data_IF_546391608408
#
_entry.id   IF_546391608408
#
_cell.length_a   1.000
_cell.length_b   1.000
_cell.length_c   1.000
_cell.angle_alpha   90.00
_cell.angle_beta   90.00
_cell.angle_gamma   90.00
#
_symmetry.space_group_name_H-M   'P 1'
#
loop_
_entity.id
_entity.type
_entity.pdbx_description
1 polymer ?
2 polymer ?
3 polymer ?
4 non-polymer ?
5 non-polymer ?
6 non-polymer ?
7 non-polymer ?
8 water ?
#
# COMPACT_ATOMS: atom_id res chain seq x y z
N UNK A 2 13.46 3.43 -14.76
CA UNK A 2 13.07 2.82 -16.09
C UNK A 2 12.64 1.36 -15.87
N UNK A 3 13.18 0.71 -14.83
CA UNK A 3 12.90 -0.72 -14.53
C UNK A 3 11.71 -0.91 -13.57
N UNK A 4 10.96 0.14 -13.29
CA UNK A 4 9.89 0.07 -12.27
C UNK A 4 8.85 -1.01 -12.67
N UNK A 5 8.25 -1.65 -11.69
CA UNK A 5 7.01 -2.39 -11.86
C UNK A 5 7.25 -3.76 -12.48
N UNK A 6 8.51 -4.16 -12.68
CA UNK A 6 8.81 -5.47 -13.25
C UNK A 6 9.51 -6.30 -12.18
N UNK A 7 8.85 -7.37 -11.75
CA UNK A 7 9.29 -8.14 -10.55
C UNK A 7 10.37 -9.14 -10.97
N UNK A 8 11.53 -9.14 -10.25
CA UNK A 8 12.56 -10.11 -10.52
C UNK A 8 12.09 -11.58 -10.58
N UNK A 9 11.14 -11.97 -9.74
CA UNK A 9 10.75 -13.40 -9.67
C UNK A 9 9.53 -13.71 -10.55
N UNK A 10 9.03 -12.72 -11.27
CA UNK A 10 7.82 -12.92 -12.13
C UNK A 10 8.12 -12.34 -13.52
N UNK A 11 7.78 -11.07 -13.82
CA UNK A 11 7.99 -10.49 -15.17
C UNK A 11 9.41 -10.68 -15.70
N UNK A 12 10.43 -10.53 -14.86
CA UNK A 12 11.82 -10.57 -15.36
C UNK A 12 12.15 -12.00 -15.77
N UNK A 13 11.41 -12.98 -15.28
CA UNK A 13 11.59 -14.40 -15.65
C UNK A 13 10.46 -14.96 -16.50
N UNK A 14 9.55 -14.12 -16.96
CA UNK A 14 8.32 -14.51 -17.68
C UNK A 14 7.58 -15.62 -16.89
N UNK A 15 7.46 -15.47 -15.57
CA UNK A 15 6.60 -16.37 -14.73
C UNK A 15 5.41 -15.53 -14.27
N UNK A 16 4.23 -16.16 -14.17
CA UNK A 16 3.00 -15.50 -13.70
C UNK A 16 2.74 -15.90 -12.27
N UNK A 17 2.25 -14.97 -11.46
CA UNK A 17 1.78 -15.33 -10.11
C UNK A 17 0.42 -16.03 -10.24
N UNK A 18 -0.08 -16.56 -9.13
CA UNK A 18 -1.28 -17.44 -9.16
C UNK A 18 -2.58 -16.67 -9.47
N UNK A 19 -2.66 -15.36 -9.27
CA UNK A 19 -3.95 -14.65 -9.45
C UNK A 19 -3.83 -13.43 -10.37
N UNK A 20 -2.68 -13.14 -10.99
CA UNK A 20 -2.63 -11.93 -11.83
C UNK A 20 -3.59 -12.06 -13.01
N UNK A 21 -3.90 -13.25 -13.49
CA UNK A 21 -4.82 -13.37 -14.64
C UNK A 21 -6.21 -12.85 -14.27
N UNK A 22 -6.61 -12.94 -12.98
CA UNK A 22 -7.89 -12.38 -12.48
C UNK A 22 -7.91 -10.87 -12.78
N UNK A 23 -6.80 -10.17 -12.62
CA UNK A 23 -6.77 -8.72 -12.92
C UNK A 23 -6.95 -8.50 -14.44
N UNK A 24 -6.16 -9.21 -15.24
CA UNK A 24 -6.18 -9.02 -16.71
C UNK A 24 -7.62 -9.27 -17.23
N UNK A 25 -8.22 -10.32 -16.73
CA UNK A 25 -9.57 -10.71 -17.20
C UNK A 25 -10.61 -9.62 -16.92
N UNK A 26 -10.41 -8.85 -15.88
CA UNK A 26 -11.37 -7.76 -15.47
C UNK A 26 -11.20 -6.55 -16.38
N UNK A 27 -10.13 -6.44 -17.19
CA UNK A 27 -9.79 -5.23 -17.98
C UNK A 27 -10.46 -5.39 -19.35
N UNK A 28 -11.78 -5.35 -19.33
CA UNK A 28 -12.66 -5.73 -20.46
C UNK A 28 -13.03 -4.50 -21.26
N UNK B 1 -5.54 -7.84 6.03
CA UNK B 1 -6.33 -8.21 4.86
C UNK B 1 -7.31 -9.28 5.31
N UNK B 2 -8.55 -9.11 4.91
CA UNK B 2 -9.66 -10.04 5.25
C UNK B 2 -9.97 -10.84 3.97
N UNK B 3 -10.01 -12.16 4.09
CA UNK B 3 -10.41 -13.10 3.00
C UNK B 3 -9.41 -12.99 1.87
N UNK B 4 -8.15 -12.73 2.24
CA UNK B 4 -7.03 -12.84 1.30
C UNK B 4 -6.34 -14.18 1.37
N UNK B 5 -5.17 -14.26 0.79
CA UNK B 5 -4.34 -15.48 0.79
C UNK B 5 -2.90 -15.08 1.06
N UNK B 6 -2.06 -16.05 1.38
CA UNK B 6 -0.62 -15.81 1.59
C UNK B 6 0.01 -15.33 0.28
N UNK B 7 0.76 -14.25 0.32
CA UNK B 7 1.55 -13.78 -0.83
C UNK B 7 2.53 -14.87 -1.25
N UNK B 8 2.85 -14.93 -2.55
CA UNK B 8 3.96 -15.77 -3.04
C UNK B 8 5.26 -15.00 -2.78
N UNK B 9 6.38 -15.71 -2.67
CA UNK B 9 7.71 -15.04 -2.51
C UNK B 9 7.96 -14.05 -3.65
N UNK B 10 8.31 -12.81 -3.34
CA UNK B 10 8.68 -11.75 -4.31
C UNK B 10 7.47 -11.28 -5.12
N UNK B 11 6.25 -11.57 -4.67
CA UNK B 11 5.02 -11.20 -5.40
C UNK B 11 4.81 -9.69 -5.36
N UNK B 12 5.25 -9.03 -4.26
CA UNK B 12 5.04 -7.57 -4.02
C UNK B 12 6.37 -6.98 -3.55
N UNK B 13 7.42 -6.91 -4.40
CA UNK B 13 8.75 -6.55 -3.94
C UNK B 13 8.87 -5.07 -3.59
N UNK B 14 7.80 -4.29 -3.87
CA UNK B 14 7.71 -2.89 -3.45
C UNK B 14 7.08 -2.73 -2.05
N UNK B 15 6.52 -3.78 -1.46
CA UNK B 15 5.80 -3.66 -0.17
C UNK B 15 6.80 -3.26 0.91
N UNK B 16 6.42 -2.29 1.74
CA UNK B 16 7.27 -1.77 2.83
C UNK B 16 6.46 -1.87 4.12
N UNK B 17 7.12 -2.29 5.19
CA UNK B 17 6.54 -2.22 6.55
C UNK B 17 7.09 -1.00 7.26
N UNK B 18 6.15 -0.19 7.76
CA UNK B 18 6.45 0.94 8.66
C UNK B 18 6.42 0.36 10.06
N UNK B 19 7.54 0.50 10.75
CA UNK B 19 7.81 -0.19 12.02
C UNK B 19 8.20 0.82 13.10
N UNK B 20 7.48 0.76 14.22
CA UNK B 20 7.75 1.64 15.38
C UNK B 20 8.93 1.04 16.18
N UNK B 21 9.95 1.85 16.41
CA UNK B 21 11.08 1.39 17.27
C UNK B 21 10.57 1.12 18.67
N UNK B 22 9.89 2.16 19.23
CA UNK B 22 9.41 2.39 20.64
C UNK B 22 8.92 1.07 21.19
N UNK B 23 7.61 0.86 21.46
CA UNK B 23 7.17 -0.52 21.51
C UNK B 23 7.38 -0.98 20.05
N UNK B 24 8.20 -2.02 19.85
CA UNK B 24 8.48 -2.58 18.49
C UNK B 24 7.16 -3.08 17.94
N UNK B 25 6.60 -2.47 16.88
CA UNK B 25 5.30 -2.93 16.36
C UNK B 25 5.12 -2.43 14.91
N UNK B 26 4.22 -3.10 14.24
CA UNK B 26 3.77 -2.73 12.87
C UNK B 26 2.92 -1.48 12.98
N UNK B 27 3.21 -0.43 12.21
CA UNK B 27 2.32 0.77 12.21
C UNK B 27 1.44 0.73 10.97
N UNK B 28 2.00 0.35 9.82
CA UNK B 28 1.33 0.62 8.52
C UNK B 28 2.08 -0.15 7.44
N UNK B 29 1.48 -0.23 6.25
CA UNK B 29 2.22 -0.55 5.04
C UNK B 29 2.72 0.73 4.39
N UNK B 30 3.40 0.52 3.29
CA UNK B 30 4.01 1.60 2.51
C UNK B 30 4.52 0.95 1.22
N UNK B 31 5.09 1.74 0.32
CA UNK B 31 5.58 1.19 -0.95
C UNK B 31 6.88 1.83 -1.36
N UNK B 32 7.73 1.07 -2.04
CA UNK B 32 9.01 1.59 -2.55
C UNK B 32 8.80 2.14 -3.96
N UNK B 33 9.12 3.41 -4.19
CA UNK B 33 8.94 4.04 -5.54
C UNK B 33 10.29 4.39 -6.18
N UNK B 34 11.40 4.30 -5.43
CA UNK B 34 12.76 4.43 -5.99
C UNK B 34 13.75 3.89 -4.93
N UNK B 35 15.06 4.03 -5.14
CA UNK B 35 16.00 3.48 -4.11
C UNK B 35 16.01 4.34 -2.85
N UNK B 36 15.41 5.52 -2.87
CA UNK B 36 15.51 6.45 -1.70
C UNK B 36 14.12 6.96 -1.25
N UNK B 37 13.02 6.57 -1.88
CA UNK B 37 11.70 7.18 -1.58
C UNK B 37 10.65 6.12 -1.35
N UNK B 38 9.91 6.30 -0.26
CA UNK B 38 8.82 5.39 0.18
C UNK B 38 7.54 6.19 0.28
N UNK B 39 6.47 5.62 -0.28
CA UNK B 39 5.13 6.26 -0.31
C UNK B 39 4.25 5.61 0.75
N UNK B 40 3.53 6.42 1.52
CA UNK B 40 2.55 5.88 2.49
C UNK B 40 1.34 6.80 2.61
N UNK B 41 0.45 6.47 3.54
CA UNK B 41 -0.69 7.34 3.93
C UNK B 41 -0.21 8.35 4.96
N UNK B 42 -0.61 9.62 4.82
CA UNK B 42 -0.34 10.68 5.83
C UNK B 42 -0.83 10.23 7.21
N UNK B 43 -1.97 9.54 7.30
CA UNK B 43 -2.55 9.23 8.64
C UNK B 43 -1.72 8.17 9.37
N UNK B 44 -0.81 7.50 8.67
CA UNK B 44 0.16 6.58 9.34
C UNK B 44 1.19 7.35 10.14
N UNK B 45 1.39 8.64 9.83
CA UNK B 45 2.43 9.47 10.50
C UNK B 45 1.77 10.54 11.36
N UNK B 46 0.60 11.04 10.93
CA UNK B 46 -0.07 12.18 11.60
C UNK B 46 -1.56 11.92 11.66
N UNK B 47 -2.07 11.89 12.89
CA UNK B 47 -3.52 11.73 13.14
C UNK B 47 -3.79 12.28 14.53
N UNK B 48 -3.87 13.63 14.64
CA UNK B 48 -4.15 14.30 15.90
C UNK B 48 -5.27 13.71 16.72
N UNK B 49 -6.40 13.27 16.15
CA UNK B 49 -7.50 12.81 17.00
C UNK B 49 -7.12 11.65 17.93
N UNK B 50 -6.15 10.84 17.50
CA UNK B 50 -5.65 9.68 18.30
C UNK B 50 -4.27 10.01 18.85
N UNK B 51 -3.91 11.28 18.93
CA UNK B 51 -2.57 11.73 19.38
C UNK B 51 -1.42 11.05 18.64
N UNK B 52 -1.58 10.80 17.34
CA UNK B 52 -0.43 10.31 16.53
C UNK B 52 0.26 11.49 15.82
N UNK B 53 1.56 11.64 16.08
CA UNK B 53 2.43 12.59 15.33
C UNK B 53 3.88 12.09 15.42
N UNK B 54 4.23 11.12 14.57
CA UNK B 54 5.59 10.52 14.58
C UNK B 54 6.61 11.46 13.94
N UNK B 55 7.81 11.50 14.53
CA UNK B 55 9.04 12.09 13.96
C UNK B 55 9.95 10.96 13.33
N UNK B 56 10.87 11.40 12.46
CA UNK B 56 11.76 10.48 11.67
C UNK B 56 12.36 9.45 12.63
N UNK B 57 12.83 9.91 13.79
CA UNK B 57 13.61 9.02 14.70
C UNK B 57 12.74 7.95 15.37
N UNK B 58 11.42 8.10 15.34
CA UNK B 58 10.51 7.12 15.99
C UNK B 58 10.43 5.80 15.20
N UNK B 59 10.75 5.82 13.88
CA UNK B 59 10.29 4.86 12.84
C UNK B 59 11.46 4.22 12.11
N UNK B 60 11.27 3.00 11.64
CA UNK B 60 12.11 2.35 10.62
C UNK B 60 11.21 1.90 9.46
N UNK B 61 11.83 1.68 8.31
CA UNK B 61 11.14 1.07 7.13
C UNK B 61 11.82 -0.29 6.90
N UNK B 62 11.04 -1.37 6.78
CA UNK B 62 11.53 -2.75 6.56
C UNK B 62 11.05 -3.14 5.16
N UNK B 63 12.01 -3.40 4.29
CA UNK B 63 11.81 -3.61 2.84
C UNK B 63 12.18 -5.07 2.49
N UNK B 64 11.44 -5.69 1.60
CA UNK B 64 11.77 -7.05 1.14
C UNK B 64 11.17 -8.13 2.03
N UNK B 65 10.21 -7.77 2.91
CA UNK B 65 9.67 -8.74 3.89
C UNK B 65 8.61 -9.66 3.33
N UNK B 66 8.45 -10.77 4.00
CA UNK B 66 7.33 -11.74 3.77
C UNK B 66 6.72 -12.11 5.12
N UNK B 67 7.52 -12.65 6.04
CA UNK B 67 7.07 -12.88 7.43
C UNK B 67 6.71 -11.53 8.12
N UNK B 68 5.60 -11.47 8.85
CA UNK B 68 5.19 -10.25 9.65
C UNK B 68 6.25 -10.03 10.75
N UNK B 69 6.54 -11.06 11.55
CA UNK B 69 7.23 -10.86 12.87
C UNK B 69 8.71 -11.28 12.82
N UNK B 70 9.13 -12.17 11.91
CA UNK B 70 10.52 -12.74 11.83
C UNK B 70 11.45 -11.63 11.34
N UNK B 71 12.68 -11.60 11.85
CA UNK B 71 13.77 -10.81 11.26
C UNK B 71 14.30 -11.65 10.09
N UNK B 72 14.04 -11.21 8.86
CA UNK B 72 14.32 -12.05 7.65
C UNK B 72 15.75 -11.77 7.17
N UNK B 73 16.65 -12.29 7.97
CA UNK B 73 18.09 -12.13 7.75
C UNK B 73 18.39 -12.41 6.23
N UNK B 74 19.21 -11.54 5.62
CA UNK B 74 19.73 -11.73 4.14
C UNK B 74 18.64 -11.52 3.11
N UNK B 75 17.48 -11.16 3.59
CA UNK B 75 16.35 -10.91 2.66
C UNK B 75 15.88 -9.49 2.87
N UNK B 76 15.34 -9.20 4.04
CA UNK B 76 14.87 -7.83 4.33
C UNK B 76 16.05 -6.87 4.45
N UNK B 77 15.75 -5.61 4.18
CA UNK B 77 16.65 -4.49 4.49
C UNK B 77 15.88 -3.53 5.41
N UNK B 78 16.59 -3.03 6.41
CA UNK B 78 15.96 -2.09 7.39
C UNK B 78 16.62 -0.71 7.21
N UNK B 79 15.80 0.33 6.97
CA UNK B 79 16.27 1.71 6.60
C UNK B 79 15.79 2.75 7.61
N UNK B 80 16.68 3.71 7.90
CA UNK B 80 16.41 4.92 8.72
C UNK B 80 15.81 6.01 7.83
N UNK B 81 14.90 6.82 8.36
CA UNK B 81 14.26 7.97 7.65
C UNK B 81 15.12 9.21 7.81
N UNK B 82 15.37 9.87 6.70
CA UNK B 82 15.98 11.21 6.68
C UNK B 82 14.91 12.25 6.90
N UNK B 83 13.74 12.14 6.20
CA UNK B 83 12.73 13.22 6.26
C UNK B 83 11.37 12.67 5.84
N UNK B 84 10.33 13.07 6.59
CA UNK B 84 8.89 12.85 6.31
C UNK B 84 8.35 14.10 5.63
N UNK B 85 7.50 13.92 4.62
CA UNK B 85 6.83 15.03 3.90
C UNK B 85 5.35 14.67 3.79
N UNK B 86 4.50 15.46 4.42
CA UNK B 86 3.04 15.16 4.43
C UNK B 86 2.37 16.15 3.50
N UNK B 87 1.38 15.72 2.72
CA UNK B 87 0.68 16.67 1.82
C UNK B 87 0.21 17.85 2.66
N UNK B 88 0.50 19.10 2.26
CA UNK B 88 0.10 20.29 3.01
C UNK B 88 -1.44 20.48 3.13
N UNK B 89 -2.23 19.86 2.27
CA UNK B 89 -3.71 19.92 2.36
C UNK B 89 -4.27 18.54 2.74
N UNK B 90 -3.49 17.67 3.38
CA UNK B 90 -4.06 16.47 4.03
C UNK B 90 -5.13 16.89 5.05
N UNK B 91 -6.34 16.37 4.93
CA UNK B 91 -7.52 16.73 5.76
C UNK B 91 -7.75 15.63 6.80
N UNK B 92 -7.05 15.66 7.94
CA UNK B 92 -7.30 14.66 9.01
C UNK B 92 -8.57 15.07 9.78
N UNK B 93 -9.08 16.27 9.58
CA UNK B 93 -10.21 16.77 10.43
C UNK B 93 -11.50 16.10 10.02
N UNK B 94 -11.65 15.72 8.76
CA UNK B 94 -13.01 15.38 8.27
C UNK B 94 -12.99 13.96 7.71
N UNK B 95 -12.23 13.73 6.64
CA UNK B 95 -12.44 12.51 5.82
C UNK B 95 -11.13 11.95 5.25
N UNK B 96 -9.96 12.32 5.78
CA UNK B 96 -8.64 11.88 5.27
C UNK B 96 -8.45 12.30 3.81
N UNK B 97 -9.02 13.40 3.36
CA UNK B 97 -8.74 13.85 1.97
C UNK B 97 -7.25 14.10 1.77
N UNK B 98 -6.68 13.62 0.66
CA UNK B 98 -5.26 13.80 0.31
C UNK B 98 -4.41 13.03 1.33
N UNK B 99 -4.80 11.77 1.58
CA UNK B 99 -4.10 10.91 2.58
C UNK B 99 -2.82 10.36 1.95
N UNK B 100 -1.73 11.13 1.94
CA UNK B 100 -0.48 10.76 1.20
C UNK B 100 0.70 11.46 1.86
N UNK B 101 1.77 10.70 2.02
CA UNK B 101 3.05 11.16 2.55
C UNK B 101 4.20 10.48 1.83
N UNK B 102 5.34 11.14 1.79
CA UNK B 102 6.60 10.53 1.32
C UNK B 102 7.59 10.49 2.50
N UNK B 103 8.44 9.47 2.50
CA UNK B 103 9.61 9.35 3.41
C UNK B 103 10.85 9.18 2.54
N UNK B 104 11.85 10.02 2.74
CA UNK B 104 13.18 9.92 2.14
C UNK B 104 14.05 9.08 3.07
N UNK B 105 14.71 8.05 2.52
CA UNK B 105 15.60 7.17 3.31
C UNK B 105 16.99 7.82 3.46
N UNK B 106 17.65 7.52 4.57
CA UNK B 106 19.02 8.05 4.84
C UNK B 106 19.99 7.61 3.76
N UNK B 107 19.88 6.36 3.32
CA UNK B 107 20.77 5.75 2.29
C UNK B 107 19.89 5.01 1.30
N UNK B 108 20.32 4.93 0.02
CA UNK B 108 19.69 4.08 -0.98
C UNK B 108 19.66 2.60 -0.54
N UNK B 109 18.54 1.92 -0.77
CA UNK B 109 18.37 0.47 -0.51
C UNK B 109 18.85 -0.27 -1.76
N UNK B 110 19.58 -1.36 -1.59
CA UNK B 110 19.99 -2.25 -2.71
C UNK B 110 18.78 -3.07 -3.19
N UNK B 111 18.54 -3.08 -4.49
CA UNK B 111 17.48 -3.89 -5.10
C UNK B 111 17.95 -5.33 -5.18
N UNK B 112 17.00 -6.24 -5.20
CA UNK B 112 17.25 -7.69 -5.12
C UNK B 112 16.03 -8.40 -5.70
N UNK B 113 16.02 -9.74 -5.62
CA UNK B 113 14.81 -10.55 -5.93
C UNK B 113 13.59 -10.11 -5.11
N UNK B 114 13.82 -9.59 -3.90
CA UNK B 114 12.72 -9.33 -2.91
C UNK B 114 12.41 -7.85 -2.81
N UNK B 115 13.24 -6.99 -3.41
CA UNK B 115 13.19 -5.52 -3.20
C UNK B 115 13.23 -4.84 -4.57
N UNK B 116 12.14 -4.21 -4.98
CA UNK B 116 12.10 -3.58 -6.33
C UNK B 116 10.97 -2.56 -6.36
N UNK B 117 11.16 -1.39 -6.98
CA UNK B 117 10.15 -0.35 -6.98
C UNK B 117 8.95 -0.63 -7.92
N UNK B 118 7.82 -0.11 -7.49
CA UNK B 118 6.56 -0.06 -8.27
C UNK B 118 6.56 1.19 -9.11
N UNK B 119 5.81 1.20 -10.22
CA UNK B 119 5.68 2.41 -11.03
C UNK B 119 4.55 3.30 -10.51
N UNK B 120 4.70 4.60 -10.71
CA UNK B 120 3.59 5.55 -10.48
C UNK B 120 2.93 5.83 -11.81
N UNK B 121 1.61 5.94 -11.82
CA UNK B 121 0.87 6.11 -13.06
C UNK B 121 1.03 7.49 -13.72
N UNK B 122 1.02 7.48 -15.05
CA UNK B 122 0.87 8.69 -15.88
C UNK B 122 -0.63 8.89 -16.13
N UNK B 123 -1.03 10.04 -16.66
CA UNK B 123 -2.45 10.35 -16.93
C UNK B 123 -3.10 9.24 -17.77
N UNK B 124 -2.37 8.73 -18.77
CA UNK B 124 -2.92 7.78 -19.76
C UNK B 124 -3.24 6.46 -19.07
N UNK B 125 -2.32 5.98 -18.23
CA UNK B 125 -2.48 4.70 -17.54
C UNK B 125 -3.64 4.88 -16.57
N UNK B 126 -3.70 5.99 -15.83
CA UNK B 126 -4.81 6.26 -14.90
C UNK B 126 -6.14 6.25 -15.63
N UNK B 127 -6.22 6.94 -16.76
CA UNK B 127 -7.49 7.09 -17.50
C UNK B 127 -7.94 5.71 -17.98
N UNK B 128 -7.02 4.88 -18.46
CA UNK B 128 -7.33 3.52 -18.94
C UNK B 128 -7.79 2.58 -17.85
N UNK B 129 -7.10 2.52 -16.70
CA UNK B 129 -7.27 1.41 -15.77
C UNK B 129 -8.24 1.80 -14.64
N UNK B 130 -8.45 3.07 -14.33
CA UNK B 130 -9.31 3.37 -13.13
C UNK B 130 -10.76 3.40 -13.53
N UNK B 131 -11.33 2.23 -13.79
CA UNK B 131 -12.69 2.11 -14.35
C UNK B 131 -13.40 1.12 -13.45
N UNK B 132 -14.66 1.42 -13.13
CA UNK B 132 -15.51 0.51 -12.33
C UNK B 132 -15.40 -0.91 -12.87
N UNK B 133 -15.25 -1.91 -11.99
CA UNK B 133 -15.15 -3.30 -12.38
C UNK B 133 -13.73 -3.78 -12.63
N UNK B 134 -12.77 -2.90 -12.99
CA UNK B 134 -11.37 -3.34 -13.15
C UNK B 134 -10.79 -3.65 -11.77
N UNK B 135 -10.04 -4.73 -11.65
CA UNK B 135 -9.52 -5.16 -10.33
C UNK B 135 -8.11 -4.67 -10.16
N UNK B 136 -7.83 -4.30 -8.93
CA UNK B 136 -6.50 -4.09 -8.40
C UNK B 136 -6.17 -5.07 -7.31
N UNK B 137 -4.98 -4.93 -6.78
CA UNK B 137 -4.48 -5.87 -5.76
C UNK B 137 -4.03 -5.09 -4.54
N UNK B 138 -4.41 -5.54 -3.35
CA UNK B 138 -4.04 -4.88 -2.07
C UNK B 138 -3.26 -5.90 -1.24
N UNK B 139 -2.18 -5.45 -0.60
CA UNK B 139 -1.30 -6.33 0.17
C UNK B 139 -1.00 -5.68 1.54
N UNK B 140 -0.83 -6.51 2.54
CA UNK B 140 -0.38 -6.07 3.88
C UNK B 140 -0.42 -7.15 4.95
N UNK B 141 0.06 -6.77 6.14
CA UNK B 141 0.20 -7.62 7.35
C UNK B 141 -0.83 -7.19 8.40
N UNK B 142 -1.90 -6.50 7.99
CA UNK B 142 -2.90 -6.09 8.98
C UNK B 142 -3.82 -7.23 9.35
N UNK B 143 -4.79 -6.91 10.20
CA UNK B 143 -5.71 -7.88 10.78
C UNK B 143 -6.43 -8.71 9.72
N UNK B 144 -6.66 -9.98 10.04
CA UNK B 144 -7.38 -10.93 9.16
C UNK B 144 -8.89 -10.73 9.30
N UNK B 145 -9.36 -10.05 10.37
CA UNK B 145 -10.78 -9.66 10.52
C UNK B 145 -10.96 -8.48 11.47
N UNK B 146 -12.09 -7.83 11.32
CA UNK B 146 -12.40 -6.58 12.04
C UNK B 146 -12.28 -6.79 13.55
N UNK B 147 -12.82 -7.89 14.08
CA UNK B 147 -13.00 -8.09 15.55
C UNK B 147 -12.91 -9.57 15.87
N UNK B 155 -7.37 -12.20 14.25
CA UNK B 155 -6.00 -12.75 14.18
C UNK B 155 -5.10 -11.85 13.37
N UNK B 156 -3.81 -12.09 13.53
CA UNK B 156 -2.76 -11.49 12.70
C UNK B 156 -2.11 -12.58 11.87
N UNK B 157 -1.71 -12.23 10.66
CA UNK B 157 -1.13 -13.20 9.74
C UNK B 157 0.33 -13.48 10.09
N UNK B 158 0.72 -14.73 9.84
CA UNK B 158 2.13 -15.15 9.82
C UNK B 158 2.88 -14.45 8.68
N UNK B 159 2.28 -14.36 7.49
CA UNK B 159 2.99 -13.77 6.32
C UNK B 159 2.11 -12.73 5.59
N UNK B 160 2.73 -11.96 4.71
CA UNK B 160 2.08 -10.98 3.85
C UNK B 160 0.84 -11.60 3.19
N UNK B 161 -0.26 -10.85 3.23
CA UNK B 161 -1.55 -11.28 2.65
C UNK B 161 -1.82 -10.47 1.40
N UNK B 162 -2.57 -11.06 0.48
CA UNK B 162 -2.92 -10.44 -0.80
C UNK B 162 -4.41 -10.65 -1.06
N UNK B 163 -5.05 -9.67 -1.62
CA UNK B 163 -6.46 -9.80 -2.14
C UNK B 163 -6.62 -8.91 -3.37
N UNK B 164 -7.32 -9.45 -4.39
CA UNK B 164 -7.74 -8.68 -5.61
C UNK B 164 -9.16 -8.18 -5.41
N UNK B 165 -9.43 -6.91 -5.73
CA UNK B 165 -10.73 -6.25 -5.50
C UNK B 165 -11.07 -5.34 -6.65
N UNK B 166 -12.33 -5.36 -7.06
CA UNK B 166 -12.77 -4.50 -8.17
C UNK B 166 -13.05 -3.07 -7.75
N UNK B 167 -12.63 -2.13 -8.59
CA UNK B 167 -13.03 -0.71 -8.41
C UNK B 167 -14.55 -0.58 -8.52
N UNK B 168 -15.14 0.25 -7.68
CA UNK B 168 -16.62 0.44 -7.55
C UNK B 168 -17.03 1.76 -8.19
N UNK B 169 -18.20 1.80 -8.81
CA UNK B 169 -18.77 3.05 -9.40
C UNK B 169 -18.83 4.14 -8.32
N UNK B 170 -18.49 5.39 -8.67
CA UNK B 170 -18.47 6.51 -7.71
C UNK B 170 -19.80 6.67 -6.97
N UNK B 171 -20.98 6.62 -7.64
CA UNK B 171 -22.22 6.76 -6.90
C UNK B 171 -22.48 5.68 -5.84
N UNK B 172 -22.02 4.46 -6.10
CA UNK B 172 -22.18 3.29 -5.19
C UNK B 172 -21.25 3.54 -3.99
N UNK B 173 -20.04 4.02 -4.24
CA UNK B 173 -19.10 4.42 -3.15
C UNK B 173 -19.75 5.49 -2.23
N UNK B 174 -20.30 6.58 -2.80
CA UNK B 174 -20.88 7.69 -2.03
C UNK B 174 -22.11 7.20 -1.24
N UNK B 175 -22.91 6.34 -1.87
CA UNK B 175 -24.18 5.87 -1.26
C UNK B 175 -23.94 4.85 -0.14
N UNK B 176 -22.72 4.40 0.05
CA UNK B 176 -22.36 3.38 1.06
C UNK B 176 -22.08 4.04 2.43
N UNK B 177 -21.97 5.37 2.49
CA UNK B 177 -21.32 6.03 3.63
C UNK B 177 -21.96 7.39 3.88
N UNK B 178 -21.86 7.86 5.11
CA UNK B 178 -22.22 9.24 5.49
C UNK B 178 -21.01 10.17 5.25
N UNK B 179 -19.80 9.63 5.11
CA UNK B 179 -18.56 10.43 4.97
C UNK B 179 -18.54 11.08 3.58
N UNK B 180 -18.10 12.35 3.50
CA UNK B 180 -17.97 13.02 2.18
C UNK B 180 -16.79 12.44 1.38
N UNK B 181 -17.08 11.87 0.23
CA UNK B 181 -16.08 11.21 -0.67
C UNK B 181 -15.58 12.26 -1.68
N UNK B 182 -14.26 12.43 -1.86
CA UNK B 182 -13.69 13.48 -2.73
C UNK B 182 -13.14 12.83 -3.99
N UNK B 183 -12.80 13.68 -4.94
CA UNK B 183 -12.15 13.24 -6.20
C UNK B 183 -10.74 12.73 -5.93
N UNK B 184 -10.20 12.92 -4.74
CA UNK B 184 -8.86 12.37 -4.37
C UNK B 184 -8.96 10.97 -3.79
N UNK B 185 -10.13 10.36 -3.87
CA UNK B 185 -10.41 9.03 -3.32
C UNK B 185 -11.09 8.20 -4.38
N UNK B 186 -10.87 6.87 -4.31
CA UNK B 186 -11.72 5.91 -5.06
C UNK B 186 -12.02 4.77 -4.08
N UNK B 187 -13.05 3.99 -4.39
CA UNK B 187 -13.38 2.83 -3.52
C UNK B 187 -13.30 1.53 -4.33
N UNK B 188 -13.16 0.42 -3.63
CA UNK B 188 -12.97 -0.92 -4.17
C UNK B 188 -13.57 -1.96 -3.21
N UNK B 189 -14.01 -3.05 -3.79
CA UNK B 189 -14.64 -4.16 -3.04
C UNK B 189 -15.80 -4.76 -3.75
N UNK B 190 -16.20 -5.94 -3.29
CA UNK B 190 -17.35 -6.66 -3.84
C UNK B 190 -18.63 -6.15 -3.20
N UNK B 191 -19.71 -6.21 -3.99
CA UNK B 191 -21.08 -5.91 -3.52
C UNK B 191 -21.55 -7.08 -2.67
N UNK B 192 -22.52 -6.81 -1.78
CA UNK B 192 -23.04 -7.79 -0.82
C UNK B 192 -23.34 -9.21 -1.31
N UNK B 193 -24.04 -9.45 -2.41
CA UNK B 193 -24.28 -10.92 -2.53
C UNK B 193 -23.56 -11.52 -3.75
N UNK B 194 -22.39 -10.99 -4.07
CA UNK B 194 -21.63 -11.30 -5.32
C UNK B 194 -21.08 -12.73 -5.27
N UNK B 195 -20.79 -13.25 -4.08
CA UNK B 195 -20.21 -14.60 -3.88
C UNK B 195 -18.74 -14.55 -3.54
N UNK B 196 -18.11 -13.38 -3.66
CA UNK B 196 -16.71 -13.14 -3.27
C UNK B 196 -16.68 -11.95 -2.33
N UNK B 197 -15.73 -11.89 -1.41
CA UNK B 197 -15.63 -10.71 -0.51
C UNK B 197 -14.14 -10.39 -0.31
N UNK B 198 -13.82 -9.67 0.75
CA UNK B 198 -12.43 -9.28 1.01
C UNK B 198 -12.26 -7.78 1.16
N UNK B 199 -11.19 -7.37 1.88
CA UNK B 199 -11.00 -5.96 2.18
C UNK B 199 -9.63 -5.84 2.79
N UNK B 200 -9.13 -4.64 2.86
CA UNK B 200 -8.05 -4.27 3.79
C UNK B 200 -8.63 -4.10 5.18
N UNK B 201 -7.74 -4.06 6.19
CA UNK B 201 -8.17 -3.87 7.59
C UNK B 201 -7.03 -3.17 8.37
N UNK B 202 -7.25 -3.00 9.66
CA UNK B 202 -6.31 -2.30 10.57
C UNK B 202 -4.89 -2.85 10.39
N UNK B 203 -3.94 -1.98 10.09
CA UNK B 203 -2.52 -2.31 9.90
C UNK B 203 -2.13 -2.40 8.44
N UNK B 204 -3.10 -2.47 7.51
CA UNK B 204 -2.87 -2.48 6.05
C UNK B 204 -2.78 -1.06 5.52
N UNK B 205 -3.28 -0.08 6.27
CA UNK B 205 -3.30 1.28 5.68
C UNK B 205 -1.88 1.78 5.41
N UNK B 206 -1.76 2.58 4.35
CA UNK B 206 -0.48 3.11 3.82
C UNK B 206 0.08 2.21 2.75
N UNK B 207 -0.36 0.95 2.67
CA UNK B 207 0.07 0.02 1.62
C UNK B 207 -0.55 0.30 0.25
N UNK B 208 -0.06 -0.41 -0.77
CA UNK B 208 -0.44 -0.10 -2.15
C UNK B 208 -1.67 -0.86 -2.67
N UNK B 209 -2.42 -0.20 -3.54
CA UNK B 209 -3.46 -0.79 -4.44
C UNK B 209 -2.82 -0.73 -5.81
N UNK B 210 -2.45 -1.86 -6.33
CA UNK B 210 -1.68 -1.91 -7.61
C UNK B 210 -2.52 -2.57 -8.70
N UNK B 211 -2.18 -2.22 -9.96
CA UNK B 211 -2.82 -2.81 -11.12
C UNK B 211 -1.72 -3.15 -12.11
N UNK B 212 -1.91 -4.22 -12.85
CA UNK B 212 -0.89 -4.62 -13.85
C UNK B 212 -1.32 -4.10 -15.19
N UNK B 213 -0.52 -3.21 -15.78
CA UNK B 213 -0.92 -2.68 -17.09
C UNK B 213 -0.92 -3.81 -18.14
N UNK B 214 -2.00 -3.96 -18.93
CA UNK B 214 -2.01 -4.92 -20.04
C UNK B 214 -1.31 -4.40 -21.28
N UNK B 215 -0.90 -3.13 -21.24
CA UNK B 215 -0.19 -2.46 -22.35
C UNK B 215 1.30 -2.74 -22.28
N UNK B 216 1.88 -2.63 -21.09
CA UNK B 216 3.35 -2.80 -20.97
C UNK B 216 3.78 -3.80 -19.89
N UNK B 217 2.85 -4.52 -19.28
CA UNK B 217 3.10 -5.67 -18.36
C UNK B 217 3.86 -5.18 -17.14
N UNK B 218 3.72 -3.90 -16.77
CA UNK B 218 4.28 -3.35 -15.53
C UNK B 218 3.19 -3.05 -14.49
N UNK B 219 3.56 -3.21 -13.25
CA UNK B 219 2.70 -2.90 -12.08
C UNK B 219 2.74 -1.39 -11.78
N UNK B 220 1.57 -0.81 -11.55
CA UNK B 220 1.37 0.62 -11.23
C UNK B 220 0.61 0.74 -9.93
N UNK B 221 1.08 1.63 -9.08
CA UNK B 221 0.34 1.95 -7.83
C UNK B 221 -0.69 3.01 -8.07
N UNK B 222 -1.94 2.59 -8.16
CA UNK B 222 -3.06 3.48 -8.47
C UNK B 222 -3.58 4.03 -7.15
N UNK B 223 -3.42 3.29 -6.03
CA UNK B 223 -4.01 3.78 -4.76
C UNK B 223 -3.14 3.55 -3.54
N UNK B 224 -3.55 4.19 -2.44
CA UNK B 224 -2.94 3.95 -1.13
C UNK B 224 -4.10 3.57 -0.22
N UNK B 225 -3.94 2.48 0.50
CA UNK B 225 -4.94 2.01 1.48
C UNK B 225 -5.18 3.14 2.47
N UNK B 226 -6.38 3.70 2.52
CA UNK B 226 -6.68 4.89 3.36
C UNK B 226 -7.64 4.52 4.50
N UNK B 227 -8.89 4.17 4.24
CA UNK B 227 -9.83 3.93 5.36
C UNK B 227 -10.98 3.07 4.91
N UNK B 228 -11.68 2.52 5.90
CA UNK B 228 -12.97 1.87 5.69
C UNK B 228 -13.73 1.84 6.99
N UNK B 229 -15.04 1.66 6.91
CA UNK B 229 -15.92 1.58 8.08
C UNK B 229 -15.86 0.12 8.54
N UNK B 230 -14.74 -0.12 9.71
CA UNK B 230 -14.62 -1.56 9.94
C UNK B 230 -13.80 -2.18 8.84
N UNK B 231 -13.98 -3.49 8.63
CA UNK B 231 -13.29 -4.27 7.56
C UNK B 231 -14.29 -5.27 7.00
N UNK B 232 -14.41 -5.31 5.67
CA UNK B 232 -15.13 -6.35 4.90
C UNK B 232 -16.60 -6.42 5.31
N UNK B 233 -17.21 -5.32 5.74
CA UNK B 233 -18.66 -5.27 6.04
C UNK B 233 -19.48 -5.31 4.75
N UNK B 234 -20.59 -6.05 4.75
CA UNK B 234 -21.52 -6.11 3.61
C UNK B 234 -22.01 -4.67 3.34
N UNK B 235 -21.91 -4.19 2.11
CA UNK B 235 -22.46 -2.85 1.79
C UNK B 235 -21.44 -1.76 2.00
N UNK B 236 -20.31 -2.05 2.64
CA UNK B 236 -19.22 -1.06 2.78
C UNK B 236 -18.14 -1.43 1.77
N UNK B 237 -17.22 -0.47 1.54
CA UNK B 237 -16.12 -0.51 0.57
C UNK B 237 -14.89 0.08 1.26
N UNK B 238 -13.75 -0.25 0.73
CA UNK B 238 -12.49 0.36 1.13
C UNK B 238 -12.19 1.58 0.30
N UNK B 239 -11.63 2.61 0.94
CA UNK B 239 -11.32 3.91 0.29
C UNK B 239 -9.83 4.01 0.16
N UNK B 240 -9.41 4.46 -1.00
CA UNK B 240 -8.00 4.55 -1.38
C UNK B 240 -7.73 5.95 -1.83
N UNK B 241 -6.54 6.42 -1.50
CA UNK B 241 -6.00 7.69 -2.01
C UNK B 241 -5.74 7.54 -3.51
N UNK B 242 -6.24 8.46 -4.34
CA UNK B 242 -6.05 8.47 -5.80
C UNK B 242 -4.66 9.02 -6.11
N UNK B 243 -3.72 8.10 -6.35
CA UNK B 243 -2.28 8.46 -6.45
C UNK B 243 -2.06 9.39 -7.63
N UNK B 244 -2.68 9.12 -8.79
CA UNK B 244 -2.48 9.98 -9.97
C UNK B 244 -2.92 11.43 -9.68
N UNK B 245 -4.00 11.61 -8.96
CA UNK B 245 -4.54 12.97 -8.70
C UNK B 245 -3.54 13.80 -7.92
N UNK B 246 -2.71 13.14 -7.11
CA UNK B 246 -1.77 13.85 -6.21
C UNK B 246 -0.34 13.75 -6.77
N UNK B 247 -0.18 13.36 -8.03
CA UNK B 247 1.18 13.07 -8.53
C UNK B 247 1.97 14.38 -8.69
N UNK B 248 1.30 15.50 -8.92
CA UNK B 248 1.99 16.80 -9.02
C UNK B 248 2.74 17.12 -7.73
N UNK B 249 2.11 16.89 -6.58
CA UNK B 249 2.76 17.07 -5.26
C UNK B 249 3.93 16.08 -5.13
N UNK B 250 3.72 14.82 -5.51
CA UNK B 250 4.78 13.79 -5.37
C UNK B 250 6.02 14.30 -6.14
N UNK B 251 5.79 14.76 -7.37
CA UNK B 251 6.85 15.18 -8.32
C UNK B 251 7.56 16.42 -7.76
N UNK B 252 6.81 17.32 -7.14
CA UNK B 252 7.33 18.58 -6.53
C UNK B 252 8.24 18.25 -5.34
N UNK B 253 7.84 17.28 -4.52
CA UNK B 253 8.66 16.86 -3.34
C UNK B 253 9.95 16.19 -3.82
N UNK B 254 9.87 15.23 -4.73
CA UNK B 254 11.06 14.51 -5.20
C UNK B 254 11.98 15.49 -5.96
N UNK B 255 11.42 16.39 -6.77
CA UNK B 255 12.25 17.30 -7.61
C UNK B 255 13.02 18.28 -6.72
N UNK B 256 12.38 18.75 -5.65
CA UNK B 256 12.90 19.75 -4.70
C UNK B 256 13.94 19.10 -3.77
N UNK B 257 13.74 17.85 -3.36
CA UNK B 257 14.45 17.26 -2.19
C UNK B 257 15.22 15.99 -2.59
N UNK C 1 7.30 -11.27 23.14
CA UNK C 1 5.84 -10.99 23.04
C UNK C 1 5.37 -11.19 21.62
N UNK C 2 5.96 -10.51 20.63
CA UNK C 2 5.48 -10.59 19.24
C UNK C 2 6.64 -10.66 18.25
N UNK C 3 7.30 -9.52 18.06
CA UNK C 3 8.28 -9.34 16.98
C UNK C 3 9.63 -9.88 17.41
N UNK C 4 10.38 -10.44 16.46
CA UNK C 4 11.77 -10.83 16.67
C UNK C 4 12.62 -9.57 16.79
N UNK C 5 13.54 -9.56 17.75
CA UNK C 5 14.51 -8.46 17.98
C UNK C 5 15.35 -8.28 16.72
N UNK C 6 15.46 -7.03 16.25
CA UNK C 6 16.22 -6.71 15.01
C UNK C 6 17.62 -6.31 15.46
N UNK C 7 18.64 -6.43 14.58
CA UNK C 7 19.99 -6.05 14.99
C UNK C 7 20.07 -4.67 15.68
N UNK C 8 20.91 -4.55 16.71
CA UNK C 8 20.99 -3.38 17.62
C UNK C 8 21.52 -2.08 16.91
N UNK C 9 22.17 -2.30 15.71
CA UNK C 9 22.66 -1.23 14.78
C UNK C 9 21.51 -0.43 14.13
N UNK C 10 20.35 -1.06 13.90
CA UNK C 10 19.24 -0.32 13.30
C UNK C 10 18.52 0.53 14.34
N UNK C 11 18.80 0.31 15.64
CA UNK C 11 18.13 1.04 16.71
C UNK C 11 19.11 2.08 17.29
X LIG D 1 -12.24 7.55 9.52
X LIG D 1 -6.71 6.23 11.13
X LIG D 1 -11.74 6.56 10.42
X LIG D 1 -12.31 5.27 10.43
X LIG D 1 -13.51 5.03 9.56
X LIG D 1 -14.71 5.66 10.20
X LIG D 1 -11.81 4.31 11.34
X LIG D 1 -9.59 2.39 9.51
X LIG D 1 -6.93 4.97 10.57
X LIG D 1 -6.11 6.00 12.36
X LIG D 1 -9.94 -0.03 10.04
X LIG D 1 -9.61 0.00 3.83
X LIG D 1 -10.65 -0.80 4.28
X LIG D 1 -10.72 -0.84 5.67
X LIG D 1 -10.15 5.87 12.06
X LIG D 1 -12.88 8.70 9.89
X LIG D 1 -12.97 9.59 8.67
X LIG D 1 -7.51 3.25 8.91
X LIG D 1 -7.55 4.73 9.23
X LIG D 1 -6.96 7.55 10.56
X LIG D 1 -6.06 4.66 12.53
X LIG D 1 -9.26 -0.07 7.69
X LIG D 1 -9.63 -0.24 6.27
X LIG D 1 -12.66 8.65 7.51
X LIG D 1 -10.73 4.62 12.15
X LIG D 1 -10.67 6.86 11.23
X LIG D 1 -11.72 7.66 8.15
X LIG D 1 -10.27 1.40 10.42
X LIG D 1 -11.72 1.70 10.37
X LIG D 1 -6.53 4.01 11.40
X LIG D 1 -10.19 -0.31 8.63
X LIG D 1 -11.96 10.59 8.77
X LIG D 1 -13.81 2.62 11.23
X LIG D 1 -11.94 2.24 12.82
X LIG D 1 -8.34 2.58 9.90
X LIG D 1 -10.10 2.93 8.52
X LIG D 1 -8.14 0.29 7.98
X LIG D 1 -13.28 8.93 11.00
X LIG D 1 -12.42 2.66 11.53
X LIG D 1 -8.60 0.49 5.13
X LIG D 1 -9.16 0.38 2.22
X LIG E 1 3.34 17.46 14.68
X LIG E 1 2.62 18.75 14.98
X LIG E 1 3.43 19.91 14.48
X LIG E 1 4.85 19.89 15.04
X LIG E 1 5.49 18.55 14.73
X LIG E 1 6.85 18.39 15.39
X LIG E 1 0.18 18.61 14.81
X LIG E 1 -0.98 18.73 13.86
X LIG E 1 1.36 18.80 14.26
X LIG E 1 2.79 21.12 14.90
X LIG E 1 5.62 20.94 14.49
X LIG E 1 4.66 17.49 15.21
X LIG E 1 6.66 18.08 16.77
X LIG E 1 0.02 18.38 16.00
X LIG F 1 -18.51 3.16 11.53
X LIG F 1 -18.50 4.55 11.20
X LIG F 1 -17.20 2.73 12.14
X LIG F 1 -16.95 3.45 13.34
X LIG F 1 -17.16 1.25 12.45
X LIG F 1 -17.86 0.93 13.64
X LIG G 1 2.78 2.91 -21.71
X LIG G 1 1.75 1.93 -21.62
X LIG G 1 2.61 4.00 -20.68
X LIG G 1 3.84 4.73 -20.57
X LIG G 1 1.43 4.92 -20.96
X LIG G 1 1.69 5.99 -21.88
X LIG H 1 -10.81 19.94 1.86
X LIG H 1 -10.79 18.42 1.85
X LIG H 1 -10.59 20.51 0.19
X LIG H 1 -9.26 20.47 2.56
X LIG I 1 -8.28 -1.22 -21.14
X LIG I 1 -9.13 -2.43 -21.40
X LIG I 1 -7.63 -1.41 -19.52
X LIG I 1 -9.36 0.15 -20.86
X LIG J 1 -9.64 -2.81 14.14
X LIG J 1 -9.88 -3.86 13.21
X LIG J 1 -10.53 -1.60 13.91
X LIG J 1 -9.75 -0.45 13.55
X LIG J 1 -11.61 -1.83 12.88
X LIG J 1 -12.71 -0.95 13.06
X LIG K 1 -12.94 5.46 -10.27
X LIG K 1 -13.42 6.22 -9.06
X LIG K 1 -12.54 6.75 -11.44
X LIG K 1 -14.40 4.82 -11.04
X LIG L 1 -24.75 1.08 4.22
X LIG L 1 -23.97 1.55 5.41
X LIG L 1 -25.06 2.46 3.18
X LIG L 1 -26.43 0.80 4.82
#
# INVERSE_FOLDING_TARGET
EADCGLRPLFEKKSLEDKTERELLESYID
IVEGSDAEIGMSPWQVMLFRKSPQELLCGASLISDRWVLTAAHCLLYPPWDKNFTENDLLVRIGKHSRTRYERNIEKISMLEKIYIHPRYNWRENLDRDIALMKLKKPVAFSDYIHPVCLPDRETAASLLQAGYKGRVTGWGNLKETWTANVGKGQPSVLQVVNLPIVERPVCKDSTRIRITDNMFCAGYKPDEGKRGDACEGDSGGPFVMKSPFNNRWYQMGIVSWGEGCDRDGKYGFYTHVFRLKKWIQKVIDQFGE
GDFEEIPEEYL
A1JDJ N1 N3 C4 C5 C6 C7 C8 C10 C13 C15 C17 C20 C21 C22 C24 C26 C1 C11 C12 C14 C16 C18 C19 C2 C23 C25 C3 C9 N2 N4 N5 O1 O2 O3 O4 O5 O6 O7 S1 S2 CL1
NAG C1 C2 C3 C4 C5 C6 C7 C8 N2 O3 O4 O5 O6 O7
GOL C1 O1 C2 O2 C3 O3
GOL C1 O1 C2 O2 C3 O3
DMS S O C1 C2
DMS S O C1 C2
GOL C1 O1 C2 O2 C3 O3
DMS S O C1 C2
DMS S O C1 C2
#
